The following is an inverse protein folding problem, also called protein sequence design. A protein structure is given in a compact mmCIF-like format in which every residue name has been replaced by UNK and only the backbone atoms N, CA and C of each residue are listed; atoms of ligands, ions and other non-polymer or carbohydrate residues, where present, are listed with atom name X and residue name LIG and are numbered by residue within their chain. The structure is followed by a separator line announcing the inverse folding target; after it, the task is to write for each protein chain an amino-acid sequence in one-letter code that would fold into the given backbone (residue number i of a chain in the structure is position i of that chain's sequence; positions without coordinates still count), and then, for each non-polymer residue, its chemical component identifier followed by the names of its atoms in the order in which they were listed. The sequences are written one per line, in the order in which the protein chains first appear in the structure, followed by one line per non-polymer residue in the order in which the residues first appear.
data_IF_421444288755
#
_entry.id   IF_421444288755
#
_cell.length_a   1.000
_cell.length_b   1.000
_cell.length_c   1.000
_cell.angle_alpha   90.00
_cell.angle_beta   90.00
_cell.angle_gamma   90.00
#
_symmetry.space_group_name_H-M   'P 1'
#
loop_
_entity.id
_entity.type
_entity.pdbx_description
1 polymer ?
#
# COMPACT_ATOMS: atom_id res chain seq x y z
N UNK A 1 2.10 9.73 -2.64
CA UNK A 1 1.11 9.25 -1.20
C UNK A 1 0.46 11.55 -0.86
N UNK A 2 1.09 11.79 -1.46
CA UNK A 2 0.73 13.25 -1.41
C UNK A 2 -0.57 13.67 -1.42
N UNK A 3 -1.42 12.98 -2.39
CA UNK A 3 -3.17 12.96 -1.98
C UNK A 3 -3.82 11.94 -1.76
N UNK A 4 -3.08 11.16 -1.25
CA UNK A 4 -4.23 10.17 0.05
C UNK A 4 -4.06 11.12 1.08
N UNK A 5 -5.54 10.31 1.31
CA UNK A 5 -6.49 11.13 3.06
C UNK A 5 -5.47 11.06 3.97
N UNK A 6 -5.28 10.88 5.00
CA UNK A 6 -4.28 10.80 6.45
C UNK A 6 -4.86 9.61 6.99
N UNK A 7 -6.37 9.40 6.83
CA UNK A 7 -5.95 7.55 7.13
C UNK A 7 -5.57 6.64 5.93
N UNK A 8 -5.02 7.01 4.87
CA UNK A 8 -4.35 6.25 3.89
C UNK A 8 -3.64 4.98 4.58
N UNK A 9 -3.31 4.07 4.18
CA UNK A 9 -2.28 2.88 4.41
C UNK A 9 -2.43 2.23 3.34
N UNK A 10 -1.20 2.36 3.03
CA UNK A 10 0.19 1.66 1.81
C UNK A 10 1.10 0.71 2.18
N UNK A 11 0.98 -0.13 1.18
CA UNK A 11 1.52 -1.24 1.00
C UNK A 11 2.73 -1.54 -0.08
N UNK A 12 3.64 -1.67 0.35
CA UNK A 12 4.89 -1.68 -0.41
C UNK A 12 5.32 -3.31 -0.89
N UNK A 13 4.83 -3.81 -1.61
CA UNK A 13 4.91 -4.82 -2.15
C UNK A 13 6.67 -5.37 -2.70
N UNK A 14 7.66 -4.33 -3.51
CA UNK A 14 9.02 -4.86 -3.31
C UNK A 14 9.79 -3.76 -3.10
N UNK A 15 10.43 -3.53 -2.18
CA UNK A 15 11.29 -2.20 -1.54
C UNK A 15 12.84 -2.02 -2.06
N UNK A 16 12.96 -2.60 -3.22
CA UNK A 16 14.37 -3.12 -4.23
C UNK A 16 15.61 -3.13 -3.02
N UNK A 17 15.14 -3.69 -2.24
CA UNK A 17 16.20 -3.79 -0.98
C UNK A 17 17.03 -2.64 -0.29
N UNK A 18 15.96 -1.08 -0.29
CA UNK A 18 15.91 -0.07 0.57
C UNK A 18 14.59 -0.33 1.73
N UNK A 19 14.70 -0.85 2.62
CA UNK A 19 13.24 -0.83 3.25
C UNK A 19 12.99 0.46 3.96
N UNK A 20 13.92 1.67 3.41
CA UNK A 20 13.90 2.77 4.27
C UNK A 20 13.03 4.18 3.07
N UNK A 21 13.20 3.98 1.80
CA UNK A 21 13.05 4.71 0.85
C UNK A 21 11.74 5.25 1.00
N UNK A 22 10.30 4.42 1.02
CA UNK A 22 9.27 4.26 0.72
C UNK A 22 8.50 4.47 2.46
N UNK A 23 9.31 3.90 3.25
CA UNK A 23 8.96 3.87 4.67
C UNK A 23 9.12 5.49 5.43
N UNK A 24 10.13 5.92 5.16
CA UNK A 24 10.14 7.67 5.01
C UNK A 24 9.47 8.42 5.04
N UNK A 25 9.39 8.47 3.42
CA UNK A 25 8.51 9.32 2.54
C UNK A 25 6.89 8.67 3.21
N UNK A 26 6.52 7.60 3.36
CA UNK A 26 5.33 7.24 4.48
C UNK A 26 5.04 8.17 5.57
N UNK A 27 6.29 8.12 6.64
CA UNK A 27 6.76 8.79 7.59
C UNK A 27 5.69 9.73 7.65
N UNK A 28 7.18 10.79 7.12
CA UNK A 28 6.79 12.28 6.46
C UNK A 28 5.27 12.64 6.10
N UNK A 29 4.95 11.75 4.92
CA UNK A 29 3.42 12.66 4.70
C UNK A 29 2.65 11.95 6.17
N UNK A 30 2.78 11.31 6.99
CA UNK A 30 1.95 10.73 8.14
C UNK A 30 0.79 9.67 7.81
N UNK A 31 0.79 9.13 6.84
CA UNK A 31 0.25 7.51 6.43
C UNK A 31 0.84 6.33 6.90
N UNK A 32 0.14 5.47 6.78
CA UNK A 32 0.46 3.83 7.45
C UNK A 32 1.28 3.36 6.47
N UNK A 33 2.23 2.75 6.86
CA UNK A 33 3.40 2.04 5.84
C UNK A 33 2.95 0.79 6.17
N UNK A 34 3.05 -0.39 5.24
CA UNK A 34 3.15 -1.67 5.20
C UNK A 34 3.87 -2.21 4.38
N UNK A 35 4.71 -3.47 4.52
CA UNK A 35 5.03 -4.45 3.81
C UNK A 35 5.27 -5.95 4.07
N UNK A 36 5.60 -6.70 3.50
CA UNK A 36 5.72 -8.37 4.05
C UNK A 36 6.53 -8.67 5.45
N UNK A 37 5.84 -9.29 6.37
CA UNK A 37 6.47 -10.02 7.40
C UNK A 37 7.47 -10.80 7.32
N UNK A 38 7.30 -11.54 6.28
CA UNK A 38 8.49 -12.32 5.68
C UNK A 38 8.70 -11.93 4.51
N UNK A 39 9.82 -12.02 3.42
CA UNK A 39 10.36 -11.67 2.62
C UNK A 39 10.42 -12.71 1.82
N UNK A 40 10.88 -13.95 2.28
CA UNK A 40 10.26 -15.42 1.73
C UNK A 40 9.50 -15.78 0.98
N UNK A 41 8.51 -15.13 1.34
CA UNK A 41 6.84 -14.58 0.69
C UNK A 41 6.64 -14.02 -0.96
N UNK A 42 7.69 -13.16 -1.28
CA UNK A 42 7.69 -12.42 -2.85
C UNK A 42 8.90 -13.48 -3.50
N UNK A 43 8.89 -13.58 -4.26
CA UNK A 43 9.43 -14.08 -5.30
C UNK A 43 9.93 -13.63 -6.81
N UNK A 44 11.31 -13.18 -7.06
CA UNK A 44 11.31 -12.71 -8.27
C UNK A 44 11.29 -13.77 -9.52
N UNK A 45 10.28 -13.49 -10.06
CA UNK A 45 10.03 -13.86 -11.56
C UNK A 45 10.74 -13.82 -12.77
N UNK A 46 12.08 -14.12 -12.69
CA UNK A 46 13.36 -13.68 -13.84
C UNK A 46 13.98 -12.49 -13.53
N UNK A 47 14.98 -11.67 -14.79
CA UNK A 47 15.65 -10.88 -14.34
C UNK A 47 15.12 -9.53 -15.29
N UNK A 48 14.20 -8.80 -14.49
CA UNK A 48 13.45 -7.42 -15.01
C UNK A 48 14.94 -6.99 -16.07
N UNK A 49 14.49 -6.59 -17.13
CA UNK A 49 15.81 -5.55 -18.35
C UNK A 49 14.75 -4.42 -18.09
N UNK A 50 16.01 -3.37 -18.08
CA UNK A 50 15.61 -2.14 -18.40
C UNK A 50 15.81 -1.73 -20.44
N UNK A 51 14.51 -1.29 -20.41
CA UNK A 51 14.05 -1.02 -21.99
C UNK A 51 15.14 -0.23 -22.95
N UNK A 52 16.44 0.55 -22.16
CA UNK A 52 16.79 1.38 -22.38
C UNK A 52 18.52 0.99 -23.18
N UNK A 53 18.65 0.16 -22.14
CA UNK A 53 20.56 -0.61 -22.11
C UNK A 53 20.25 -2.29 -21.65
N UNK A 54 19.23 -2.94 -21.67
CA UNK A 54 18.93 -3.96 -21.30
C UNK A 54 19.62 -4.32 -19.57
N UNK A 55 20.29 -3.56 -19.32
CA UNK A 55 20.64 -3.18 -18.25
C UNK A 55 19.76 -4.00 -16.93
N UNK A 56 20.06 -5.10 -16.20
CA UNK A 56 19.20 -6.16 -15.58
C UNK A 56 18.93 -5.06 -13.82
N UNK A 57 17.55 -4.97 -13.31
CA UNK A 57 17.10 -3.86 -12.37
C UNK A 57 16.08 -4.28 -11.58
N UNK A 58 15.93 -4.52 -10.17
CA UNK A 58 15.44 -5.28 -9.51
C UNK A 58 13.47 -4.57 -9.61
N UNK A 59 13.56 -3.58 -9.71
CA UNK A 59 12.18 -2.51 -10.41
C UNK A 59 11.55 -3.28 -11.56
N UNK A 60 12.34 -3.67 -12.34
CA UNK A 60 11.23 -3.70 -13.33
C UNK A 60 11.45 -5.74 -13.38
N UNK A 61 11.81 -6.20 -12.30
CA UNK A 61 11.48 -7.81 -12.17
C UNK A 61 9.76 -7.98 -11.91
N UNK A 62 9.32 -9.28 -12.36
CA UNK A 62 7.79 -9.16 -12.30
C UNK A 62 7.89 -10.10 -10.99
N UNK A 63 7.53 -10.42 -9.54
CA UNK A 63 7.43 -10.61 -8.63
C UNK A 63 5.99 -11.76 -8.30
N UNK A 64 6.18 -12.64 -8.35
CA UNK A 64 5.43 -13.96 -7.38
C UNK A 64 5.05 -13.37 -5.97
N UNK A 65 3.95 -13.68 -5.53
CA UNK A 65 4.08 -13.81 -4.09
C UNK A 65 2.77 -14.87 -3.43
N UNK A 66 3.03 -15.10 -2.39
CA UNK A 66 2.11 -15.99 -1.23
C UNK A 66 0.36 -15.35 -1.38
N UNK A 67 -0.54 -15.31 -1.70
CA UNK A 67 -1.79 -14.54 -2.09
C UNK A 67 -1.90 -14.83 -0.34
N UNK A 68 -2.27 -15.43 0.23
CA UNK A 68 -3.13 -15.73 1.71
C UNK A 68 -2.55 -14.58 2.53
N UNK A 69 -0.78 -14.88 2.67
CA UNK A 69 -0.15 -13.98 3.47
C UNK A 69 -0.72 -11.81 2.84
N UNK A 70 -0.79 -11.99 1.73
CA UNK A 70 -0.84 -10.95 1.48
C UNK A 70 -2.12 -10.35 1.59
N UNK A 71 -3.50 -11.01 1.37
CA UNK A 71 -4.80 -11.35 1.61
C UNK A 71 -4.77 -10.95 3.21
N UNK A 72 -4.14 -11.14 4.20
CA UNK A 72 -3.83 -11.15 5.76
C UNK A 72 -3.43 -10.27 5.67
N UNK A 73 -2.53 -9.63 5.13
CA UNK A 73 -2.15 -8.06 5.45
C UNK A 73 -2.78 -7.13 4.97
N UNK A 74 -3.78 -7.14 4.56
CA UNK A 74 -4.51 -6.27 3.14
C UNK A 74 -5.97 -6.16 4.08
N UNK A 75 -6.48 -7.35 5.42
CA UNK A 75 -7.11 -7.58 5.48
C UNK A 75 -6.81 -6.45 7.23
N UNK A 76 -5.49 -6.70 7.60
CA UNK A 76 -5.17 -5.70 8.92
C UNK A 76 -5.18 -3.94 8.22
N UNK A 77 -4.89 -3.95 7.33
CA UNK A 77 -4.98 -2.68 6.66
C UNK A 77 -6.42 -1.96 6.58
N UNK A 78 -7.16 -2.56 6.44
CA UNK A 78 -8.59 -2.68 6.21
C UNK A 78 -8.78 -1.88 7.20
N UNK A 79 -8.71 -3.28 8.58
CA UNK A 79 -9.18 -2.80 9.68
C UNK A 79 -8.92 -1.31 10.17
N UNK A 80 -7.25 -1.55 9.88
CA UNK A 80 -6.89 -0.18 10.35
C UNK A 80 -7.62 1.42 9.46
N UNK A 81 -7.98 1.35 8.55
CA UNK A 81 -8.34 2.32 8.32
C UNK A 81 -10.10 2.55 8.18
N UNK A 82 -10.59 1.38 9.09
CA UNK A 82 -11.85 1.30 8.86
C UNK A 82 -11.99 2.06 10.69
N UNK A 83 -11.03 1.53 11.63
CA UNK A 83 -10.95 2.15 12.98
C UNK A 83 -10.32 3.90 12.64
N UNK A 84 -10.36 4.63 11.90
CA UNK A 84 -9.40 5.60 11.60
C UNK A 84 -10.19 6.44 12.16
N UNK A 85 -10.41 7.75 13.12
CA UNK A 85 -11.18 8.70 13.33
C UNK A 85 -11.81 9.75 12.06
N UNK A 86 -11.10 9.79 11.46
CA UNK A 86 -11.37 11.05 9.95
C UNK A 86 -11.98 10.14 9.27
N UNK A 87 -11.71 8.70 8.66
CA UNK A 87 -12.36 8.15 7.72
C UNK A 87 -13.56 7.57 8.32
N UNK A 88 -14.17 7.24 9.97
CA UNK A 88 -15.32 6.91 9.98
C UNK A 88 -16.21 8.91 10.23
N UNK A 89 -15.75 9.84 10.46
CA UNK A 89 -16.62 11.21 10.50
C UNK A 89 -16.70 11.32 8.75
N UNK A 90 -15.58 11.16 8.21
CA UNK A 90 -15.91 11.57 6.74
C UNK A 90 -16.80 10.45 5.85
N UNK A 91 -16.71 9.23 6.39
CA UNK A 91 -18.11 8.32 6.12
C UNK A 91 -19.60 8.91 6.78
N UNK A 92 -19.81 9.39 7.69
CA UNK A 92 -21.00 10.08 8.44
C UNK A 92 -21.18 10.91 7.89
N UNK A 93 -20.32 12.02 7.07
CA UNK A 93 -20.47 13.28 6.26
C UNK A 93 -21.13 12.72 5.27
N UNK A 94 -20.97 11.54 4.12
CA UNK A 94 -21.39 11.19 2.78
C UNK A 94 -22.61 10.33 3.14
N UNK A 95 -22.91 9.35 4.14
CA UNK A 95 -24.05 9.29 4.57
C UNK A 95 -25.01 10.54 4.64
N UNK A 96 -25.07 11.24 5.66
CA UNK A 96 -25.76 12.57 5.61
C UNK A 96 -26.14 12.81 4.62
N UNK A 97 -25.49 13.27 3.44
CA UNK A 97 -25.78 14.09 1.91
C UNK A 97 -26.43 12.99 1.52
N UNK A 98 -25.94 11.59 1.34
CA UNK A 98 -26.83 10.92 0.59
C UNK A 98 -28.05 11.45 1.33
N UNK A 99 -28.83 10.93 2.48
CA UNK A 99 -30.18 10.64 2.86
C UNK A 99 -30.97 12.12 2.79
N UNK A 100 -30.03 13.16 2.74
CA UNK A 100 -30.75 14.63 2.47
C UNK A 100 -30.47 15.16 0.96
N UNK A 101 -30.24 13.94 0.07
CA UNK A 101 -29.99 14.20 -1.40
C UNK A 101 -31.70 13.29 -2.13
N UNK A 102 -31.83 12.97 -0.89
CA UNK A 102 -33.13 11.63 -1.30
C UNK A 102 -34.56 12.84 -0.45
N UNK A 103 -34.60 13.58 -0.51
CA UNK A 103 -35.58 14.73 0.00
C UNK A 103 -35.35 16.05 -0.64
#
# INVERSE_FOLDING_TARGET
MLFQPDWAAVFEIYNCDDANCYKDLARLRGVKYWTWSKMDKLHPEGEGKLPMDKTQHKKFTNYAFDKDEFKRIILQMVEYVRRHPEFVKQQRILRRRAAGAEL
#
